data_IF_197068956536
#
_entry.id   IF_197068956536
#
_cell.length_a   1.000
_cell.length_b   1.000
_cell.length_c   1.000
_cell.angle_alpha   90.00
_cell.angle_beta   90.00
_cell.angle_gamma   90.00
#
_symmetry.space_group_name_H-M   'P 1'
#
loop_
_entity.id
_entity.type
_entity.pdbx_description
1 polymer ?
#
# COMPACT_ATOMS: atom_id res chain seq x y z
N UNK A 1 -3.27 -36.92 19.68
CA UNK A 1 -3.07 -36.38 18.63
C UNK A 1 -3.67 -35.34 17.51
N UNK A 2 -5.09 -35.25 18.17
CA UNK A 2 -5.86 -34.28 17.95
C UNK A 2 -5.89 -32.88 17.66
N UNK A 3 -4.75 -32.26 18.86
CA UNK A 3 -5.19 -30.96 19.30
C UNK A 3 -4.57 -30.05 18.02
N UNK A 4 -3.13 -30.69 17.44
CA UNK A 4 -2.68 -29.80 16.77
C UNK A 4 -3.51 -29.34 15.37
N UNK A 5 -4.33 -30.07 14.75
CA UNK A 5 -4.96 -30.18 13.84
C UNK A 5 -6.31 -29.08 13.62
N UNK A 6 -6.86 -28.91 15.10
CA UNK A 6 -7.78 -28.31 15.20
C UNK A 6 -7.91 -26.78 15.74
N UNK A 7 -6.35 -26.52 16.12
CA UNK A 7 -5.63 -25.26 16.08
C UNK A 7 -5.47 -24.76 15.12
N UNK A 8 -4.64 -25.48 13.93
CA UNK A 8 -4.65 -25.37 12.95
C UNK A 8 -5.73 -24.52 12.10
N UNK A 9 -6.70 -25.40 11.95
CA UNK A 9 -8.49 -25.21 11.69
C UNK A 9 -9.00 -24.12 12.11
N UNK A 10 -8.99 -23.59 13.48
CA UNK A 10 -9.37 -22.63 13.83
C UNK A 10 -8.65 -21.20 13.07
N UNK A 11 -7.74 -21.31 13.05
CA UNK A 11 -6.45 -20.81 12.40
C UNK A 11 -7.04 -19.86 11.03
N UNK A 12 -7.31 -20.60 10.68
CA UNK A 12 -7.35 -20.56 9.08
C UNK A 12 -8.58 -20.07 8.66
N UNK A 13 -9.97 -20.21 9.33
CA UNK A 13 -11.07 -19.65 9.82
C UNK A 13 -10.79 -18.37 10.16
N UNK A 14 -10.13 -17.91 11.15
CA UNK A 14 -9.82 -16.53 11.39
C UNK A 14 -9.06 -15.92 10.64
N UNK A 15 -8.08 -16.36 9.66
CA UNK A 15 -7.33 -15.54 8.59
C UNK A 15 -8.26 -14.80 7.37
N UNK A 16 -9.19 -16.38 7.02
CA UNK A 16 -10.48 -16.02 6.42
C UNK A 16 -10.91 -15.01 6.71
N UNK A 17 -11.55 -14.92 8.26
CA UNK A 17 -12.28 -13.80 8.35
C UNK A 17 -11.53 -11.82 8.05
N UNK A 18 -10.59 -12.25 8.53
CA UNK A 18 -9.60 -11.00 8.58
C UNK A 18 -9.51 -10.67 6.96
N UNK A 19 -9.57 -11.35 6.44
CA UNK A 19 -9.60 -10.96 4.38
C UNK A 19 -10.68 -11.05 3.70
N UNK A 20 -11.67 -11.69 4.49
CA UNK A 20 -12.96 -11.21 3.55
C UNK A 20 -13.48 -10.24 2.99
N UNK A 21 -13.25 -8.92 3.64
CA UNK A 21 -13.28 -7.65 3.15
C UNK A 21 -12.56 -6.75 1.98
N UNK A 22 -11.65 -7.44 2.03
CA UNK A 22 -10.48 -6.97 0.72
C UNK A 22 -10.59 -7.64 -0.24
N UNK A 23 -10.63 -6.82 -1.82
CA UNK A 23 -10.53 -7.79 -2.84
C UNK A 23 -9.27 -8.76 -3.63
N UNK A 24 -9.89 -9.29 -4.27
CA UNK A 24 -8.66 -10.77 -4.93
C UNK A 24 -8.85 -10.27 -6.66
N UNK A 25 -7.65 -10.00 -6.71
CA UNK A 25 -6.24 -9.56 -6.00
C UNK A 25 -6.01 -8.25 -5.33
N UNK A 26 -5.59 -8.44 -4.21
CA UNK A 26 -5.24 -7.29 -3.31
C UNK A 26 -4.23 -6.53 -3.72
N UNK A 27 -4.11 -4.92 -3.73
CA UNK A 27 -2.88 -3.89 -3.65
C UNK A 27 -2.47 -3.89 -2.63
N UNK A 28 -1.35 -3.57 -2.74
CA UNK A 28 0.03 -3.32 -1.50
C UNK A 28 -0.97 -2.57 -0.39
N UNK A 29 -1.75 -1.75 -0.37
CA UNK A 29 -2.69 -1.05 0.24
C UNK A 29 -3.34 -1.48 1.36
N UNK A 30 -3.78 -2.57 0.69
CA UNK A 30 -4.95 -3.00 1.02
C UNK A 30 -4.08 -4.17 2.02
N UNK A 31 -2.82 -5.25 1.68
CA UNK A 31 -2.42 -6.00 2.15
C UNK A 31 -1.69 -5.54 3.49
N UNK A 32 -1.11 -4.10 3.55
CA UNK A 32 -0.63 -3.65 5.05
C UNK A 32 -1.65 -3.82 5.68
N UNK A 33 -3.00 -2.89 5.43
CA UNK A 33 -4.24 -2.92 6.63
C UNK A 33 -4.38 -4.12 7.24
N UNK A 34 -4.70 -5.44 5.67
CA UNK A 34 -4.68 -6.99 6.26
C UNK A 34 -3.71 -7.45 7.02
N UNK A 35 -2.07 -7.18 6.89
CA UNK A 35 -1.62 -7.79 7.78
C UNK A 35 -0.89 -6.81 8.95
N UNK A 36 -1.53 -5.66 9.43
CA UNK A 36 -1.02 -4.40 9.98
C UNK A 36 0.27 -4.35 9.99
N UNK A 37 0.98 -4.50 8.83
CA UNK A 37 2.41 -3.91 8.51
C UNK A 37 2.79 -2.36 8.32
N UNK A 38 4.02 -1.91 8.31
CA UNK A 38 4.44 -0.33 8.57
C UNK A 38 4.26 -0.50 6.99
N UNK A 39 4.62 0.98 6.21
CA UNK A 39 4.80 0.66 4.91
C UNK A 39 6.40 -0.02 4.31
N UNK A 40 6.50 0.46 5.19
CA UNK A 40 8.42 -0.48 4.44
C UNK A 40 8.65 -1.37 4.62
N UNK A 41 7.75 -1.94 5.98
CA UNK A 41 7.80 -3.57 5.82
C UNK A 41 7.06 -3.91 5.01
N UNK A 42 6.17 -3.91 4.29
CA UNK A 42 5.13 -4.05 3.32
C UNK A 42 6.45 -3.98 1.53
N UNK A 43 6.38 -3.14 2.08
CA UNK A 43 7.62 -2.55 0.83
C UNK A 43 9.09 -4.44 0.59
N UNK A 44 9.49 -3.94 1.49
CA UNK A 44 10.28 -5.03 1.73
C UNK A 44 9.71 -6.31 1.08
N UNK A 45 8.70 -7.05 1.78
CA UNK A 45 8.32 -8.00 2.08
C UNK A 45 7.57 -8.37 0.03
N UNK A 46 7.51 -7.41 -0.37
CA UNK A 46 6.86 -7.49 -1.83
C UNK A 46 8.18 -7.42 -2.47
N UNK A 47 9.00 -6.34 -2.47
CA UNK A 47 10.90 -6.68 -3.44
C UNK A 47 11.40 -7.79 -3.14
N UNK A 48 11.68 -8.02 -1.75
CA UNK A 48 12.17 -9.42 -1.81
C UNK A 48 11.56 -10.96 -1.67
N UNK A 49 10.09 -10.81 -3.00
CA UNK A 49 9.97 -11.50 -3.00
C UNK A 49 9.60 -12.73 -1.62
N UNK A 50 9.71 -12.13 -0.60
CA UNK A 50 8.82 -13.12 0.64
C UNK A 50 7.47 -13.58 0.47
N UNK A 51 6.59 -12.53 0.13
CA UNK A 51 5.73 -12.49 -0.14
C UNK A 51 4.98 -12.86 -1.95
N UNK A 52 4.87 -13.89 -2.61
CA UNK A 52 4.86 -13.35 -4.06
C UNK A 52 3.40 -12.99 -4.02
N UNK A 53 4.13 -12.35 -5.14
CA UNK A 53 2.98 -10.84 -5.67
C UNK A 53 3.88 -11.08 -7.64
N UNK A 54 2.64 -10.52 -8.21
CA UNK A 54 2.68 -9.91 -9.75
C UNK A 54 2.83 -8.19 -9.62
N UNK A 55 4.31 -7.48 -10.17
CA UNK A 55 4.42 -6.60 -10.68
C UNK A 55 4.29 -6.05 -12.07
N UNK A 56 3.10 -5.48 -11.95
CA UNK A 56 2.70 -4.69 -13.46
C UNK A 56 3.95 -3.62 -14.05
N UNK A 57 4.87 -3.39 -13.36
CA UNK A 57 5.91 -2.45 -13.91
C UNK A 57 5.46 -0.81 -13.63
N UNK A 58 4.50 -0.39 -13.51
CA UNK A 58 4.21 0.37 -13.12
C UNK A 58 4.78 1.44 -12.30
N UNK A 59 5.32 3.09 -12.04
CA UNK A 59 5.57 3.77 -11.31
C UNK A 59 4.58 3.86 -9.87
N UNK A 60 3.11 3.76 -9.87
CA UNK A 60 2.36 3.62 -8.67
C UNK A 60 1.07 2.25 -9.10
N UNK A 61 0.82 2.13 -7.86
CA UNK A 61 -0.35 0.44 -7.69
C UNK A 61 0.02 -0.76 -8.44
N UNK A 62 1.37 -0.87 -8.24
CA UNK A 62 1.98 -1.90 -9.42
C UNK A 62 1.77 -3.20 -8.99
N UNK A 63 1.47 -3.62 -7.43
CA UNK A 63 1.61 -4.83 -6.79
C UNK A 63 0.36 -5.54 -7.17
N UNK A 64 -0.17 -6.57 -7.28
CA UNK A 64 -0.83 -7.42 -7.16
C UNK A 64 -0.57 -8.84 -6.68
N UNK A 65 -1.45 -8.89 -5.32
CA UNK A 65 -0.77 -10.04 -4.65
C UNK A 65 -2.50 -10.56 -4.27
N UNK A 66 -2.04 -12.20 -4.40
CA UNK A 66 -3.69 -12.66 -4.02
C UNK A 66 -3.97 -13.07 -3.13
N UNK A 67 -4.87 -13.19 -2.36
CA UNK A 67 -5.65 -13.43 -0.75
C UNK A 67 -4.67 -15.14 -0.66
N UNK A 68 -4.61 -15.93 -0.95
CA UNK A 68 -4.01 -17.17 -0.96
C UNK A 68 -2.79 -16.61 -0.70
N UNK A 69 -2.30 -16.02 -1.09
CA UNK A 69 -0.31 -15.81 -0.39
C UNK A 69 -0.50 -15.24 1.14
N UNK A 70 -1.26 -14.15 0.36
CA UNK A 70 -1.45 -13.24 2.19
C UNK A 70 -1.49 -14.63 3.21
N UNK A 71 -2.81 -15.18 3.28
CA UNK A 71 -3.26 -16.18 3.78
C UNK A 71 -2.00 -16.62 4.67
N UNK A 72 -1.00 -17.30 3.36
CA UNK A 72 -0.17 -18.29 3.87
C UNK A 72 1.17 -17.49 4.26
N UNK A 73 1.35 -16.26 4.19
CA UNK A 73 2.57 -15.28 4.58
C UNK A 73 1.99 -14.85 6.13
N UNK A 74 0.70 -15.09 6.45
CA UNK A 74 0.09 -14.99 8.06
C UNK A 74 0.50 -16.07 9.02
N UNK A 75 -0.06 -17.32 8.11
CA UNK A 75 0.36 -18.20 8.76
C UNK A 75 1.81 -18.49 8.87
N UNK A 76 3.07 -18.47 8.07
CA UNK A 76 3.81 -18.83 8.26
C UNK A 76 5.04 -17.87 9.52
N UNK A 77 4.29 -16.16 9.53
CA UNK A 77 4.65 -15.45 10.21
C UNK A 77 4.58 -15.77 11.65
N UNK A 78 3.24 -16.52 12.16
CA UNK A 78 3.16 -16.73 13.32
C UNK A 78 4.17 -17.77 13.99
N UNK A 79 4.52 -18.76 13.07
CA UNK A 79 5.27 -19.87 13.09
C UNK A 79 6.65 -19.33 13.39
N UNK A 80 7.09 -18.65 12.78
CA UNK A 80 8.73 -18.03 12.21
C UNK A 80 8.44 -16.36 11.55
N UNK A 81 8.28 -15.61 12.98
CA UNK A 81 8.46 -14.02 12.60
C UNK A 81 9.81 -13.84 12.36
N UNK A 82 10.87 -14.31 12.92
CA UNK A 82 12.47 -13.97 12.76
C UNK A 82 12.62 -13.62 11.03
N UNK A 83 12.02 -14.88 10.24
CA UNK A 83 12.12 -14.84 9.06
C UNK A 83 12.07 -13.92 8.12
N UNK A 84 10.54 -13.12 8.55
CA UNK A 84 9.93 -12.02 7.61
C UNK A 84 10.37 -10.72 8.61
N UNK A 85 11.39 -10.74 9.11
CA UNK A 85 12.24 -9.47 9.97
C UNK A 85 13.37 -8.90 8.66
N UNK A 86 13.25 -7.59 8.46
CA UNK A 86 13.85 -6.93 7.70
C UNK A 86 15.51 -7.21 8.08
N UNK A 87 16.67 -7.50 7.37
CA UNK A 87 17.82 -6.96 8.09
C UNK A 87 18.05 -5.51 8.22
N UNK A 88 19.80 -5.43 9.48
CA UNK A 88 19.96 -4.78 10.07
C UNK A 88 20.29 -3.28 8.93
N UNK A 89 19.44 -2.32 8.84
CA UNK A 89 20.08 -1.25 7.51
C UNK A 89 18.63 -1.52 6.99
N UNK A 90 18.03 -1.75 6.57
CA UNK A 90 16.67 -2.03 5.75
C UNK A 90 15.96 -0.67 6.30
N UNK A 91 15.97 -0.06 7.20
CA UNK A 91 15.11 1.40 8.04
C UNK A 91 15.94 2.44 7.74
N UNK A 92 17.78 2.31 7.44
CA UNK A 92 18.45 2.98 7.25
C UNK A 92 18.36 4.13 6.13
N UNK A 93 18.73 3.44 4.96
CA UNK A 93 18.50 3.64 3.29
C UNK A 93 17.37 4.25 3.06
N UNK A 94 16.47 5.19 3.89
CA UNK A 94 15.27 5.90 3.10
C UNK A 94 16.46 7.08 2.64
N UNK A 95 15.49 7.51 1.30
CA UNK A 95 15.81 8.67 0.45
C UNK A 95 15.51 9.91 1.61
N UNK A 96 16.13 10.31 2.08
CA UNK A 96 15.71 11.51 2.55
C UNK A 96 14.18 12.45 1.95
N UNK A 97 13.67 12.40 3.05
CA UNK A 97 12.08 13.51 2.16
C UNK A 97 13.35 14.39 1.15
N UNK A 98 13.19 14.29 0.19
CA UNK A 98 13.48 15.67 -1.12
C UNK A 98 11.90 16.28 -0.74
N UNK A 99 11.80 17.76 -0.36
CA UNK A 99 10.58 18.25 -0.74
C UNK A 99 10.19 18.02 -1.68
N UNK A 100 8.87 17.50 -2.59
CA UNK A 100 8.16 17.71 -3.63
C UNK A 100 8.58 19.15 -4.35
N UNK A 101 9.56 18.94 -5.55
CA UNK A 101 9.57 19.73 -6.11
C UNK A 101 9.15 21.11 -6.57
N UNK A 102 7.55 21.03 -6.55
CA UNK A 102 6.72 22.07 -6.76
C UNK A 102 5.86 22.06 -5.00
N UNK A 103 6.38 23.12 -4.34
CA UNK A 103 5.29 23.77 -3.41
C UNK A 103 4.68 23.88 -4.21
N UNK A 104 3.22 24.18 -3.26
CA UNK A 104 1.78 23.83 -3.42
C UNK A 104 2.02 25.96 -3.72
N UNK A 105 2.85 26.41 -3.44
CA UNK A 105 2.65 28.21 -3.23
C UNK A 105 3.56 28.75 -4.51
N UNK A 106 4.13 27.18 -5.84
CA UNK A 106 4.04 27.54 -6.93
C UNK A 106 2.90 27.71 -7.76
N UNK A 107 1.97 27.24 -8.16
CA UNK A 107 0.71 27.41 -8.75
C UNK A 107 0.08 28.13 -8.38
N UNK A 108 -0.35 29.03 -7.06
CA UNK A 108 -1.10 29.99 -7.20
C UNK A 108 -0.95 31.05 -7.78
N UNK A 109 0.60 31.67 -8.31
CA UNK A 109 1.12 32.30 -9.09
C UNK A 109 1.05 32.50 -10.59
N UNK A 110 0.82 30.77 -10.80
CA UNK A 110 0.19 31.11 -12.38
C UNK A 110 -1.34 31.24 -12.92
N UNK A 111 -1.94 31.00 -11.45
CA UNK A 111 -3.53 31.29 -11.91
C UNK A 111 -4.50 32.59 -11.64
N UNK A 112 -3.63 33.90 -11.38
CA UNK A 112 -4.01 34.89 -11.18
C UNK A 112 -3.57 35.67 -12.01
N UNK A 113 -2.34 35.33 -13.03
CA UNK A 113 -2.30 36.43 -14.38
C UNK A 113 -2.72 36.19 -15.59
N UNK A 114 -3.83 34.68 -15.51
CA UNK A 114 -4.82 34.62 -17.15
C UNK A 114 -6.30 34.72 -16.25
N UNK A 115 -6.65 35.25 -15.45
CA UNK A 115 -7.90 35.96 -15.38
C UNK A 115 -8.88 37.68 -15.66
N UNK A 116 -7.44 37.89 -16.57
CA UNK A 116 -8.01 39.25 -17.31
C UNK A 116 -9.46 38.16 -18.66
N UNK A 117 -10.42 38.11 -17.69
CA UNK A 117 -11.60 37.85 -18.93
C UNK A 117 -11.49 39.38 -19.46
N UNK A 118 -11.06 39.56 -20.84
CA UNK A 118 -11.63 40.90 -21.43
C UNK A 118 -13.24 40.72 -21.32
N UNK A 119 -14.32 41.59 -19.95
CA UNK A 119 -15.46 41.93 -20.25
C UNK A 119 -15.54 43.00 -21.69
N UNK A 120 -15.49 42.69 -22.79
CA UNK A 120 -15.74 43.80 -23.73
C UNK A 120 -17.71 43.73 -23.91
N UNK A 121 -18.33 45.04 -23.89
CA UNK A 121 -19.43 45.23 -24.01
C UNK A 121 -20.40 44.75 -23.00
N UNK A 122 -21.42 45.66 -21.88
CA UNK A 122 -21.66 46.94 -22.32
C UNK A 122 -22.66 46.92 -22.75
N UNK A 123 -24.03 46.06 -21.80
CA UNK A 123 -25.69 46.62 -22.23
C UNK A 123 -26.32 46.07 -20.86
N UNK A 124 -27.19 46.94 -20.11
CA UNK A 124 -27.90 47.35 -19.17
C UNK A 124 -28.93 46.56 -19.59
N UNK A 125 -29.89 45.98 -18.65
CA UNK A 125 -30.98 46.22 -18.32
C UNK A 125 -31.87 45.61 -17.00
N UNK A 126 -32.29 45.86 -16.09
CA UNK A 126 -33.30 45.55 -14.82
C UNK A 126 -32.69 44.67 -14.28
#
# INVERSE_FOLDING_TARGET
>A
MKKSHLFQDTLEREIQDLLAPYPDPMGRTDFRKACRIGTRTSIYLLQSGLVPCENTGKQTRCYKIAKADVANYLRRRLAEPAYYTPPSGWYKNYPNHKPPAFSLNGALLLTDATRQRVCADGTRTC
#
